data_IF_112918692138
#
_entry.id   IF_112918692138
#
_cell.length_a   1.000
_cell.length_b   1.000
_cell.length_c   1.000
_cell.angle_alpha   90.00
_cell.angle_beta   90.00
_cell.angle_gamma   90.00
#
_symmetry.space_group_name_H-M   'P 1'
#
loop_
_entity.id
_entity.type
_entity.pdbx_description
1 polymer ?
#
# COMPACT_ATOMS: atom_id res chain seq x y z
N UNK A 1 -2.16 17.09 9.06
CA UNK A 1 -2.93 17.73 9.72
C UNK A 1 -4.00 16.44 9.41
N UNK A 2 -4.52 16.41 11.23
CA UNK A 2 -5.77 15.20 11.07
C UNK A 2 -6.91 15.50 10.75
N UNK A 3 -7.08 14.01 10.23
CA UNK A 3 -8.45 14.08 8.97
C UNK A 3 -9.97 15.07 10.16
N UNK A 4 -10.32 15.07 9.37
CA UNK A 4 -11.61 15.47 9.47
C UNK A 4 -12.43 14.02 10.31
N UNK A 5 -13.40 14.35 11.22
CA UNK A 5 -14.33 13.33 11.62
C UNK A 5 -15.21 14.19 12.07
N UNK A 6 -16.62 12.94 11.55
CA UNK A 6 -18.25 13.55 11.64
C UNK A 6 -18.50 12.52 12.59
N UNK A 7 -19.18 13.07 13.64
CA UNK A 7 -19.80 12.43 14.68
C UNK A 7 -21.67 12.59 14.57
N UNK A 8 -22.45 11.68 14.38
CA UNK A 8 -23.41 12.37 14.82
C UNK A 8 -24.26 11.62 16.15
N UNK A 9 -24.59 12.50 17.01
CA UNK A 9 -24.99 11.90 18.62
C UNK A 9 -25.92 13.66 18.34
N UNK A 10 -26.72 12.68 19.93
CA UNK A 10 -26.98 13.89 20.46
C UNK A 10 -26.97 14.35 22.16
N UNK A 11 -25.53 13.08 22.31
CA UNK A 11 -25.43 13.35 23.63
C UNK A 11 -24.31 13.87 24.05
N UNK A 12 -24.19 14.88 24.62
CA UNK A 12 -23.19 16.37 24.53
C UNK A 12 -21.85 15.83 25.69
N UNK A 13 -22.72 14.86 26.39
CA UNK A 13 -20.81 14.27 27.24
C UNK A 13 -19.99 13.27 26.22
N UNK A 14 -20.79 12.52 24.95
CA UNK A 14 -20.23 11.44 24.04
C UNK A 14 -19.42 12.58 23.40
N UNK A 15 -20.08 13.66 22.70
CA UNK A 15 -18.82 14.53 21.89
C UNK A 15 -18.39 15.07 22.48
N UNK A 16 -18.10 15.70 23.72
CA UNK A 16 -16.79 16.08 24.84
C UNK A 16 -15.80 14.77 24.56
N UNK A 17 -16.06 13.37 24.84
CA UNK A 17 -15.37 12.28 24.85
C UNK A 17 -14.83 11.95 23.52
N UNK A 18 -15.21 12.13 22.68
CA UNK A 18 -14.95 12.07 21.09
C UNK A 18 -13.78 13.36 21.17
N UNK A 19 -14.05 14.62 21.32
CA UNK A 19 -13.26 15.55 21.11
C UNK A 19 -11.69 15.24 22.22
N UNK A 20 -12.16 15.22 22.99
CA UNK A 20 -11.04 14.87 23.91
C UNK A 20 -9.95 14.33 23.92
N UNK A 21 -10.48 12.90 23.12
CA UNK A 21 -9.71 11.80 22.66
C UNK A 21 -8.65 12.14 21.10
N UNK A 22 -9.10 13.29 20.48
CA UNK A 22 -8.43 13.72 19.07
C UNK A 22 -8.20 15.36 19.47
N UNK A 23 -6.85 15.85 20.44
CA UNK A 23 -6.45 17.18 20.58
C UNK A 23 -6.21 17.84 19.38
N UNK A 24 -6.92 18.82 19.04
CA UNK A 24 -6.26 19.38 17.69
C UNK A 24 -6.61 18.67 16.41
N UNK A 25 -7.58 17.87 16.46
CA UNK A 25 -8.23 17.40 15.18
C UNK A 25 -9.64 18.65 15.08
N UNK A 26 -10.44 18.72 13.78
CA UNK A 26 -11.50 18.68 13.54
C UNK A 26 -12.26 17.80 13.72
N UNK A 27 -13.67 18.27 14.42
CA UNK A 27 -14.68 17.40 14.80
C UNK A 27 -15.99 17.97 14.47
N UNK A 28 -17.04 17.38 13.38
CA UNK A 28 -18.26 18.08 13.16
C UNK A 28 -19.33 17.09 13.77
N UNK A 29 -19.87 17.75 14.41
CA UNK A 29 -20.89 17.13 15.42
C UNK A 29 -22.40 17.36 14.66
N UNK A 30 -22.98 16.29 14.43
CA UNK A 30 -24.58 16.37 13.52
C UNK A 30 -25.47 15.46 14.86
N UNK A 31 -26.82 16.70 14.60
CA UNK A 31 -28.04 15.64 15.11
C UNK A 31 -29.08 14.69 15.02
N UNK A 32 -28.98 15.13 13.41
CA UNK A 32 -29.64 14.37 12.81
C UNK A 32 -28.73 13.67 11.51
N UNK A 33 -30.04 12.84 10.78
CA UNK A 33 -28.89 11.88 9.77
C UNK A 33 -29.13 12.95 8.28
N UNK A 34 -29.84 14.18 8.92
CA UNK A 34 -29.87 15.28 7.18
C UNK A 34 -28.37 15.78 7.25
N UNK A 35 -28.52 17.04 8.52
CA UNK A 35 -27.10 17.34 8.62
C UNK A 35 -25.85 16.22 8.66
N UNK A 36 -25.77 15.16 8.82
CA UNK A 36 -24.85 14.25 8.85
C UNK A 36 -25.16 13.45 6.92
N UNK A 37 -25.44 13.72 6.06
CA UNK A 37 -26.03 13.41 5.19
C UNK A 37 -25.05 14.41 3.85
N UNK A 38 -25.66 15.45 4.51
CA UNK A 38 -25.42 17.20 3.78
C UNK A 38 -23.42 17.17 4.08
N UNK A 39 -22.71 16.81 4.87
CA UNK A 39 -21.55 17.37 5.39
C UNK A 39 -21.02 15.85 4.41
N UNK A 40 -21.32 14.58 4.67
CA UNK A 40 -21.45 13.32 3.76
C UNK A 40 -20.96 13.73 2.61
N UNK A 41 -22.13 14.77 1.70
CA UNK A 41 -22.25 14.76 0.09
C UNK A 41 -21.20 16.16 0.14
N UNK A 42 -20.67 16.60 0.89
CA UNK A 42 -19.55 17.52 0.57
C UNK A 42 -18.70 17.48 0.57
N UNK A 43 -18.51 16.17 1.26
CA UNK A 43 -16.79 15.27 1.25
C UNK A 43 -15.99 15.65 2.55
N UNK A 44 -16.40 16.17 3.54
CA UNK A 44 -15.83 17.11 4.73
C UNK A 44 -15.23 15.88 5.58
N UNK A 45 -15.27 14.81 5.35
CA UNK A 45 -14.94 13.81 5.73
C UNK A 45 -15.68 12.23 5.41
N UNK A 46 -14.68 11.31 5.75
CA UNK A 46 -15.20 9.90 4.76
C UNK A 46 -15.53 9.22 6.16
N UNK A 47 -14.85 9.15 7.79
CA UNK A 47 -14.96 8.35 8.32
C UNK A 47 -16.36 9.09 9.87
N UNK A 48 -17.29 8.33 9.68
CA UNK A 48 -18.58 8.93 10.44
C UNK A 48 -18.67 7.95 11.67
N UNK A 49 -18.59 8.60 12.95
CA UNK A 49 -18.97 7.69 14.16
C UNK A 49 -20.47 8.13 13.97
N UNK A 50 -21.30 6.59 14.42
CA UNK A 50 -22.76 6.94 14.78
C UNK A 50 -22.65 6.30 16.13
N UNK A 51 -23.48 7.10 16.69
CA UNK A 51 -23.92 6.75 18.04
C UNK A 51 -25.40 6.24 18.39
N UNK A 52 -25.66 4.74 18.33
CA UNK A 52 -26.59 3.93 18.15
C UNK A 52 -27.91 4.15 19.35
N UNK A 53 -27.22 4.92 20.55
CA UNK A 53 -28.84 5.16 21.66
C UNK A 53 -29.29 6.88 21.21
N UNK A 54 -30.31 6.56 21.80
CA UNK A 54 -30.94 5.71 22.87
C UNK A 54 -31.65 4.50 21.96
N UNK A 55 -32.02 4.49 20.72
CA UNK A 55 -32.71 3.76 20.01
C UNK A 55 -31.55 2.85 19.33
N UNK A 56 -31.32 1.61 19.02
CA UNK A 56 -30.27 1.25 18.34
C UNK A 56 -31.19 0.55 16.86
N UNK A 57 -32.22 0.42 17.30
CA UNK A 57 -32.75 -0.47 16.34
C UNK A 57 -33.30 0.81 14.83
N UNK A 58 -33.92 1.99 15.13
CA UNK A 58 -33.74 2.69 14.42
C UNK A 58 -32.74 3.76 13.83
N UNK A 59 -31.70 3.54 14.64
CA UNK A 59 -30.33 3.87 14.10
C UNK A 59 -29.49 3.38 13.25
N UNK A 60 -29.71 1.76 13.11
CA UNK A 60 -29.15 0.51 12.05
C UNK A 60 -29.74 0.82 10.94
N UNK A 61 -31.29 0.89 10.65
CA UNK A 61 -32.43 1.40 10.00
C UNK A 61 -31.60 2.45 9.20
N UNK A 62 -31.27 3.80 9.97
CA UNK A 62 -31.06 5.03 9.22
C UNK A 62 -29.35 4.89 8.98
N UNK A 63 -28.63 4.21 9.57
CA UNK A 63 -27.05 3.76 9.26
C UNK A 63 -27.66 2.59 7.73
N UNK A 64 -28.21 1.96 7.11
CA UNK A 64 -28.38 1.56 6.42
C UNK A 64 -28.84 2.02 5.38
N UNK A 65 -29.53 2.97 5.39
CA UNK A 65 -29.79 4.15 4.25
C UNK A 65 -28.39 5.05 3.94
N UNK A 66 -28.05 5.57 4.86
CA UNK A 66 -26.83 6.23 4.80
C UNK A 66 -25.42 5.59 4.12
N UNK A 67 -25.21 3.75 4.21
CA UNK A 67 -24.23 3.26 3.71
C UNK A 67 -24.70 3.16 2.40
N UNK A 68 -26.05 2.59 1.94
CA UNK A 68 -26.58 2.90 0.76
C UNK A 68 -26.21 3.92 -0.32
N UNK A 69 -26.27 4.89 0.48
CA UNK A 69 -25.91 6.43 -0.53
C UNK A 69 -24.37 6.76 -0.32
N UNK A 70 -23.86 6.47 0.54
CA UNK A 70 -22.89 7.10 0.65
C UNK A 70 -21.48 5.55 1.05
N UNK A 71 -21.20 4.90 -0.61
CA UNK A 71 -20.62 3.82 -0.18
C UNK A 71 -19.08 3.88 0.23
N UNK A 72 -18.76 5.11 -0.19
CA UNK A 72 -17.30 5.88 -0.20
C UNK A 72 -16.88 6.06 1.30
N UNK A 73 -18.07 5.59 2.11
CA UNK A 73 -17.80 6.42 3.44
C UNK A 73 -17.31 5.49 4.26
N UNK A 74 -17.10 5.80 5.44
CA UNK A 74 -16.93 4.29 6.29
C UNK A 74 -17.49 5.14 8.06
N UNK A 75 -18.50 4.19 8.75
CA UNK A 75 -19.35 4.45 9.44
C UNK A 75 -18.57 3.01 10.42
N UNK A 76 -18.61 4.10 11.99
CA UNK A 76 -17.84 3.44 13.03
C UNK A 76 -19.50 3.60 13.86
N UNK A 77 -19.95 2.63 14.68
CA UNK A 77 -21.58 2.55 15.46
C UNK A 77 -20.45 3.00 17.30
N UNK A 78 -21.11 3.69 17.95
CA UNK A 78 -20.86 4.04 18.92
C UNK A 78 -21.83 3.58 20.23
N UNK A 79 -21.77 2.43 21.01
CA UNK A 79 -23.35 1.86 21.92
C UNK A 79 -22.75 1.91 23.17
N UNK A 80 -23.37 1.58 24.39
CA UNK A 80 -23.09 1.36 25.80
C UNK A 80 -22.48 -0.19 26.01
N UNK A 81 -22.82 -1.16 25.61
CA UNK A 81 -23.16 -2.65 25.42
C UNK A 81 -22.61 -2.56 24.24
N UNK A 82 -21.33 -3.66 23.50
CA UNK A 82 -21.06 -4.39 22.39
C UNK A 82 -21.02 -5.87 22.33
N UNK A 83 -22.16 -6.28 22.25
CA UNK A 83 -22.62 -7.90 21.93
C UNK A 83 -22.32 -8.07 20.58
N UNK A 84 -21.97 -9.84 20.51
CA UNK A 84 -22.29 -10.24 19.42
C UNK A 84 -23.07 -10.08 18.17
N UNK A 85 -23.65 -9.67 18.92
CA UNK A 85 -25.12 -9.78 18.03
C UNK A 85 -25.60 -8.15 17.65
N UNK A 86 -25.42 -7.16 18.43
CA UNK A 86 -25.81 -5.27 18.07
C UNK A 86 -24.18 -5.29 16.93
N UNK A 87 -23.36 -5.82 17.36
CA UNK A 87 -21.90 -5.57 16.25
C UNK A 87 -22.11 -6.56 14.61
N UNK A 88 -23.01 -7.84 15.13
CA UNK A 88 -23.53 -7.94 13.87
C UNK A 88 -24.28 -6.92 13.22
N UNK A 89 -25.83 -6.86 13.76
CA UNK A 89 -26.77 -6.09 12.93
C UNK A 89 -25.97 -4.66 12.74
N UNK A 90 -25.08 -4.36 13.19
CA UNK A 90 -23.83 -3.21 12.52
C UNK A 90 -23.65 -3.31 11.47
N UNK A 91 -22.60 -4.32 11.48
CA UNK A 91 -22.39 -4.72 10.45
C UNK A 91 -22.88 -4.89 8.61
N UNK A 92 -24.14 -5.46 9.01
CA UNK A 92 -25.02 -5.91 8.09
C UNK A 92 -25.70 -4.35 7.38
N UNK A 93 -25.60 -3.58 8.67
CA UNK A 93 -25.97 -2.28 8.13
C UNK A 93 -24.95 -1.21 7.77
N UNK A 94 -23.92 -2.21 7.29
CA UNK A 94 -22.70 -1.13 6.74
C UNK A 94 -22.30 -0.60 7.78
N UNK A 95 -21.72 -0.90 8.96
CA UNK A 95 -20.64 -0.46 9.62
C UNK A 95 -19.52 -1.46 9.56
N UNK A 96 -18.19 -0.70 9.69
CA UNK A 96 -16.71 -1.52 9.56
C UNK A 96 -16.56 -1.23 10.76
N UNK A 97 -16.75 -1.16 12.18
CA UNK A 97 -16.44 -1.22 13.11
C UNK A 97 -17.54 -0.66 13.91
N UNK A 98 -17.23 -1.05 15.80
CA UNK A 98 -18.19 -0.92 16.50
C UNK A 98 -17.44 -0.53 17.79
N UNK A 99 -17.76 0.35 18.35
CA UNK A 99 -16.51 0.48 20.17
C UNK A 99 -17.65 1.15 20.63
N UNK A 100 -17.05 0.99 22.04
CA UNK A 100 -18.05 1.01 23.15
C UNK A 100 -17.15 2.34 23.66
N UNK A 101 -18.68 3.25 24.32
CA UNK A 101 -18.97 4.32 24.46
C UNK A 101 -17.38 4.92 25.21
N UNK A 102 -17.04 3.83 26.84
CA UNK A 102 -16.61 4.06 27.48
C UNK A 102 -14.93 3.90 27.59
N UNK A 103 -14.89 3.11 26.02
CA UNK A 103 -13.44 2.83 25.62
C UNK A 103 -13.03 4.03 24.34
N UNK A 104 -13.78 5.15 24.18
CA UNK A 104 -13.59 6.18 23.11
C UNK A 104 -12.15 6.33 23.63
N UNK A 105 -12.06 6.56 24.61
CA UNK A 105 -10.63 7.26 25.30
C UNK A 105 -9.10 6.64 25.03
N UNK A 106 -9.62 4.95 24.56
CA UNK A 106 -8.58 4.31 24.58
C UNK A 106 -8.42 3.60 23.08
N UNK A 107 -9.36 3.51 22.17
CA UNK A 107 -9.54 2.33 21.20
C UNK A 107 -10.02 3.90 20.36
N UNK A 108 -10.41 5.22 20.05
CA UNK A 108 -11.13 5.69 19.08
C UNK A 108 -9.31 6.20 18.41
N UNK A 109 -8.36 6.03 18.90
CA UNK A 109 -6.94 6.46 18.42
C UNK A 109 -6.92 5.63 17.03
N UNK A 110 -6.86 4.11 17.29
CA UNK A 110 -6.66 3.03 17.03
C UNK A 110 -7.45 3.01 15.95
N UNK A 111 -9.32 3.05 15.98
CA UNK A 111 -9.14 3.18 14.76
C UNK A 111 -9.59 3.81 13.47
N UNK A 112 -8.98 5.31 14.74
CA UNK A 112 -9.09 6.58 13.49
C UNK A 112 -7.40 6.22 12.95
N UNK A 113 -6.57 5.45 13.27
CA UNK A 113 -5.54 5.03 12.54
C UNK A 113 -5.52 4.14 11.93
N UNK A 114 -6.87 3.27 11.37
CA UNK A 114 -7.13 2.33 10.47
C UNK A 114 -8.53 3.18 9.96
N UNK A 115 -9.38 3.61 10.11
CA UNK A 115 -10.29 3.91 9.55
C UNK A 115 -10.27 5.67 8.81
N UNK A 116 -9.34 6.71 9.80
CA UNK A 116 -9.48 7.85 9.64
C UNK A 116 -7.93 8.63 8.89
N UNK A 117 -7.46 7.29 8.25
CA UNK A 117 -5.87 7.97 7.05
C UNK A 117 -6.12 7.41 5.57
N UNK A 118 -7.47 6.79 5.38
CA UNK A 118 -8.16 6.68 4.27
C UNK A 118 -8.62 8.22 3.74
N UNK A 119 -8.84 9.03 4.35
CA UNK A 119 -9.17 10.34 3.59
C UNK A 119 -8.22 10.93 3.05
N UNK A 120 -7.40 10.41 2.93
CA UNK A 120 -5.91 10.84 1.73
C UNK A 120 -5.92 10.02 0.30
N UNK A 121 -7.38 9.45 0.39
CA UNK A 121 -7.75 8.74 -1.03
C UNK A 121 -8.62 9.39 -1.87
N UNK A 122 -8.16 11.01 -1.99
CA UNK A 122 -8.74 11.55 -2.89
C UNK A 122 -7.94 11.90 -3.90
N UNK A 123 -6.71 10.83 -3.69
CA UNK A 123 -5.84 11.02 -5.08
C UNK A 123 -4.93 9.21 -5.11
N UNK A 124 -5.65 8.22 -5.78
CA UNK A 124 -5.51 7.04 -6.10
C UNK A 124 -4.04 6.62 -5.16
N UNK A 125 -3.89 5.48 -4.84
CA UNK A 125 -2.79 5.08 -3.68
C UNK A 125 -1.70 5.51 -4.72
N UNK A 126 -0.31 5.01 -4.21
CA UNK A 126 0.42 5.33 -5.06
C UNK A 126 1.40 4.03 -5.51
N UNK A 127 1.84 3.69 -6.86
CA UNK A 127 2.52 2.44 -7.18
C UNK A 127 4.13 2.64 -7.48
N UNK A 128 4.62 1.85 -6.70
CA UNK A 128 6.30 2.11 -7.23
C UNK A 128 6.27 0.52 -7.22
N UNK A 129 6.98 0.28 -8.40
CA UNK A 129 7.59 -0.95 -9.30
C UNK A 129 9.15 -0.84 -9.44
N UNK A 130 9.58 -1.99 -8.46
CA UNK A 130 10.86 -2.12 -8.28
C UNK A 130 11.29 -3.34 -9.36
N UNK A 131 12.10 -2.99 -10.57
CA UNK A 131 12.85 -3.57 -11.58
C UNK A 131 14.11 -4.04 -11.06
N UNK A 132 14.38 -5.21 -11.92
CA UNK A 132 16.09 -5.81 -11.99
C UNK A 132 16.80 -6.26 -13.07
N UNK A 133 17.99 -5.32 -13.21
CA UNK A 133 18.60 -5.58 -14.20
C UNK A 133 19.45 -7.08 -14.70
N UNK A 134 19.25 -8.09 -13.70
CA UNK A 134 20.01 -9.02 -13.15
C UNK A 134 19.17 -10.02 -11.91
N UNK A 135 19.17 -11.31 -12.22
CA UNK A 135 18.73 -12.80 -11.36
C UNK A 135 19.81 -11.84 -10.29
N UNK A 136 19.37 -12.10 -8.84
CA UNK A 136 20.39 -11.81 -7.63
C UNK A 136 20.76 -9.86 -7.14
N UNK A 137 20.32 -9.38 -7.99
CA UNK A 137 21.07 -8.00 -7.36
C UNK A 137 20.20 -7.54 -6.53
N UNK A 138 19.08 -8.07 -5.45
CA UNK A 138 18.39 -7.93 -4.59
C UNK A 138 17.22 -7.41 -4.85
N UNK A 139 16.95 -7.27 -5.72
CA UNK A 139 15.10 -6.49 -6.16
C UNK A 139 14.11 -6.46 -5.08
N UNK A 140 14.10 -7.99 -4.59
CA UNK A 140 12.52 -7.81 -3.82
C UNK A 140 13.55 -7.71 -2.36
N UNK A 141 14.24 -8.02 -2.06
CA UNK A 141 15.37 -7.19 -0.58
C UNK A 141 14.65 -5.90 -0.54
N UNK A 142 15.23 -5.24 -1.23
CA UNK A 142 14.83 -3.19 -1.42
C UNK A 142 13.13 -3.58 -1.52
N UNK A 143 12.64 -4.24 -2.43
CA UNK A 143 11.05 -4.17 -2.40
C UNK A 143 10.10 -4.50 -0.83
N UNK A 144 10.34 -5.19 -0.61
CA UNK A 144 10.00 -6.10 0.89
C UNK A 144 9.96 -4.68 1.91
N UNK A 145 12.04 -4.23 2.00
CA UNK A 145 12.24 -3.10 2.61
C UNK A 145 11.73 -2.12 2.82
N UNK A 146 11.62 -1.77 1.42
CA UNK A 146 10.36 -0.44 1.29
C UNK A 146 9.14 -0.23 1.40
N UNK A 147 8.34 -1.16 1.28
CA UNK A 147 7.10 -1.47 1.57
C UNK A 147 7.02 -1.42 3.22
N UNK A 148 7.90 -1.89 3.86
CA UNK A 148 8.38 -1.73 5.81
C UNK A 148 8.39 -0.66 5.96
N UNK A 149 9.73 0.85 4.86
CA UNK A 149 9.90 1.52 5.37
C UNK A 149 8.55 2.82 4.74
N UNK A 150 7.60 2.69 3.81
CA UNK A 150 6.90 3.59 3.44
C UNK A 150 5.40 3.30 4.79
N UNK A 151 5.36 1.67 4.71
CA UNK A 151 4.24 1.39 5.90
C UNK A 151 4.42 2.13 7.36
N UNK A 152 5.98 2.21 7.88
CA UNK A 152 6.47 3.36 9.00
C UNK A 152 5.89 4.64 8.68
N UNK A 153 6.72 5.25 7.76
CA UNK A 153 6.40 6.73 7.65
C UNK A 153 5.48 7.42 7.26
N UNK A 154 4.76 6.21 6.30
CA UNK A 154 3.53 6.98 6.01
C UNK A 154 2.47 6.54 7.88
N UNK A 155 2.34 5.57 8.11
CA UNK A 155 1.44 5.13 9.14
C UNK A 155 0.07 4.41 8.52
N UNK A 156 0.27 4.36 6.87
CA UNK A 156 -0.74 3.83 6.36
C UNK A 156 -0.80 2.19 6.14
N UNK A 157 -1.64 1.71 5.69
CA UNK A 157 -1.41 0.62 4.99
C UNK A 157 -0.75 0.63 3.21
N UNK A 158 -0.30 -0.51 3.31
CA UNK A 158 0.73 -0.78 2.21
C UNK A 158 0.83 -2.50 1.96
N UNK A 159 0.70 -2.97 0.58
CA UNK A 159 0.40 -4.00 -0.38
C UNK A 159 2.05 -4.39 -1.12
N UNK A 160 2.00 -5.19 -0.49
CA UNK A 160 3.55 -5.87 -1.69
C UNK A 160 2.71 -6.79 -2.64
N UNK A 161 3.22 -6.44 -3.60
CA UNK A 161 2.59 -7.79 -4.97
C UNK A 161 4.11 -8.29 -5.68
N UNK A 162 4.00 -9.65 -5.43
CA UNK A 162 5.28 -9.94 -5.96
C UNK A 162 5.11 -10.73 -7.31
N UNK A 163 5.09 -10.40 -8.33
CA UNK A 163 4.65 -10.34 -9.95
C UNK A 163 5.92 -11.58 -10.48
N UNK A 164 6.81 -12.03 -9.87
CA UNK A 164 7.85 -13.08 -10.35
C UNK A 164 7.20 -14.25 -9.83
N UNK A 165 6.27 -14.96 -10.89
CA UNK A 165 5.63 -15.90 -10.94
C UNK A 165 6.17 -17.10 -11.23
N UNK A 166 7.20 -16.96 -11.25
CA UNK A 166 8.30 -18.50 -11.35
C UNK A 166 9.22 -18.65 -10.13
N UNK A 167 9.76 -17.75 -9.38
CA UNK A 167 10.51 -17.83 -8.51
C UNK A 167 10.57 -16.82 -7.53
N UNK A 168 9.27 -16.34 -7.04
CA UNK A 168 8.97 -15.18 -6.45
C UNK A 168 9.05 -15.35 -4.98
N UNK A 169 9.81 -15.14 -4.26
CA UNK A 169 10.64 -14.81 -2.95
C UNK A 169 9.64 -14.00 -1.54
N UNK A 170 9.26 -13.18 -2.13
CA UNK A 170 8.43 -12.36 -1.31
C UNK A 170 8.13 -13.08 0.24
N UNK A 171 7.33 -14.35 -0.60
CA UNK A 171 6.37 -14.91 0.56
C UNK A 171 7.50 -15.60 1.44
N UNK A 172 7.93 -16.31 1.17
CA UNK A 172 9.36 -17.12 1.56
C UNK A 172 9.59 -16.47 2.24
N UNK A 173 10.27 -15.10 1.98
CA UNK A 173 11.37 -14.92 2.74
C UNK A 173 10.55 -14.02 4.25
N UNK A 174 9.53 -13.40 3.87
CA UNK A 174 8.21 -12.91 4.79
C UNK A 174 7.70 -14.14 5.62
N UNK A 175 7.66 -15.20 5.86
CA UNK A 175 6.98 -16.45 6.06
C UNK A 175 5.47 -16.10 6.32
N UNK A 176 5.42 -15.76 5.22
CA UNK A 176 3.45 -15.24 4.88
C UNK A 176 3.15 -16.45 4.11
N UNK A 177 1.99 -16.79 4.71
CA UNK A 177 1.50 -18.51 3.81
C UNK A 177 0.21 -17.96 3.86
N UNK A 178 -0.70 -18.29 2.34
CA UNK A 178 -1.82 -17.89 2.02
C UNK A 178 -2.22 -18.93 0.90
N UNK A 179 -3.79 -18.89 0.54
CA UNK A 179 -4.21 -19.73 0.06
C UNK A 179 -4.11 -19.08 -2.18
N UNK A 180 -4.75 -17.80 -1.73
CA UNK A 180 -4.95 -17.21 -3.03
C UNK A 180 -3.18 -16.06 -3.27
N UNK A 181 -3.08 -16.09 -4.37
CA UNK A 181 -2.08 -14.85 -4.79
C UNK A 181 -2.33 -14.13 -6.54
N UNK A 182 -1.05 -13.64 -6.94
CA UNK A 182 -0.93 -12.95 -7.79
C UNK A 182 -1.71 -13.58 -9.37
N UNK A 183 -1.34 -15.00 -9.29
CA UNK A 183 -1.81 -15.56 -10.60
C UNK A 183 -3.78 -15.81 -10.49
N UNK A 184 -4.14 -15.96 -9.38
CA UNK A 184 -5.48 -15.84 -8.81
C UNK A 184 -5.90 -14.59 -9.41
N UNK A 185 -5.47 -13.52 -9.00
CA UNK A 185 -6.02 -12.19 -9.22
C UNK A 185 -5.91 -12.05 -10.72
N UNK A 186 -4.91 -12.01 -11.26
CA UNK A 186 -4.99 -11.64 -12.85
C UNK A 186 -5.89 -12.70 -13.41
N UNK A 187 -5.93 -14.23 -13.16
CA UNK A 187 -6.51 -15.03 -14.00
C UNK A 187 -8.08 -14.72 -13.67
N UNK A 188 -9.00 -13.84 -12.66
CA UNK A 188 -9.97 -14.28 -12.36
C UNK A 188 -10.79 -13.57 -13.13
N UNK A 189 -11.88 -14.29 -13.50
CA UNK A 189 -12.79 -13.69 -14.40
C UNK A 189 -14.15 -12.68 -13.83
N UNK A 190 -13.81 -11.48 -14.70
CA UNK A 190 -14.56 -10.48 -14.10
C UNK A 190 -13.80 -9.66 -13.76
N UNK A 191 -14.35 -8.47 -12.92
CA UNK A 191 -13.46 -7.17 -12.22
C UNK A 191 -12.64 -7.38 -11.37
N UNK A 192 -11.04 -6.83 -11.78
CA UNK A 192 -10.31 -6.86 -10.64
C UNK A 192 -10.72 -5.52 -9.55
N UNK A 193 -11.45 -5.45 -8.30
CA UNK A 193 -11.36 -4.29 -7.48
C UNK A 193 -10.56 -4.74 -6.27
N UNK A 194 -10.87 -3.73 -5.77
CA UNK A 194 -10.37 -3.36 -3.88
C UNK A 194 -10.77 -4.39 -2.78
N UNK A 195 -12.12 -4.78 -3.22
CA UNK A 195 -12.20 -6.28 -2.57
C UNK A 195 -11.56 -7.38 -2.97
N UNK A 196 -11.14 -8.04 -4.13
CA UNK A 196 -10.71 -8.68 -4.27
C UNK A 196 -8.96 -8.63 -4.56
N UNK A 197 -8.21 -7.12 -4.13
CA UNK A 197 -6.99 -7.19 -3.84
C UNK A 197 -7.15 -7.43 -2.21
N UNK A 198 -7.73 -6.94 -1.32
CA UNK A 198 -7.87 -7.08 0.37
C UNK A 198 -8.04 -8.65 0.75
N UNK A 199 -8.86 -9.31 -0.32
CA UNK A 199 -9.29 -10.79 0.11
C UNK A 199 -7.98 -11.09 -0.21
N UNK A 200 -7.38 -11.41 -1.29
CA UNK A 200 -6.13 -11.99 -1.73
C UNK A 200 -5.01 -11.83 -1.46
N UNK A 201 -4.91 -10.94 -0.71
CA UNK A 201 -3.78 -10.47 -0.15
C UNK A 201 -3.17 -11.30 1.52
N UNK A 202 -2.66 -11.42 1.24
CA UNK A 202 -2.13 -12.62 2.76
C UNK A 202 -1.46 -11.29 4.07
N UNK A 203 -1.59 -11.64 5.13
CA UNK A 203 -1.44 -10.47 5.89
C UNK A 203 0.03 -10.98 6.44
N UNK A 204 0.93 -9.67 6.14
CA UNK A 204 2.32 -9.87 7.41
C UNK A 204 2.56 -9.21 8.58
N UNK A 205 1.44 -8.39 8.03
CA UNK A 205 1.38 -7.24 9.47
C UNK A 205 -0.33 -6.81 9.23
N UNK A 206 -0.74 -6.46 11.10
CA UNK A 206 -1.73 -5.49 10.55
C UNK A 206 -2.14 -4.53 9.41
N UNK A 207 -1.15 -3.72 8.96
CA UNK A 207 -0.66 -2.88 7.39
C UNK A 207 -0.23 -2.97 6.66
N UNK A 208 0.40 -4.80 6.70
CA UNK A 208 1.08 -4.76 5.76
C UNK A 208 0.75 -5.97 5.24
N UNK A 209 0.16 -5.88 3.86
CA UNK A 209 -0.45 -6.90 2.95
C UNK A 209 0.64 -7.43 1.85
N UNK A 210 0.51 -8.95 1.53
CA UNK A 210 1.17 -9.69 0.71
C UNK A 210 0.32 -10.15 -0.46
N UNK A 211 0.20 -9.56 -1.69
CA UNK A 211 -0.19 -10.61 -2.92
C UNK A 211 1.08 -11.21 -3.08
N UNK A 212 1.12 -12.23 -3.08
CA UNK A 212 1.90 -13.81 -2.88
C UNK A 212 2.13 -14.14 -4.59
N UNK A 213 3.35 -14.42 -4.87
CA UNK A 213 3.34 -15.27 -6.25
C UNK A 213 3.17 -16.68 -6.07
N UNK A 214 2.64 -17.47 -6.81
CA UNK A 214 2.57 -19.30 -6.63
C UNK A 214 3.11 -19.35 -5.70
N UNK A 215 2.99 -20.32 -4.60
CA UNK A 215 3.54 -21.17 -3.93
C UNK A 215 4.35 -21.98 -4.09
N UNK A 216 4.06 -22.62 -5.65
CA UNK A 216 4.91 -23.81 -5.66
C UNK A 216 4.36 -23.77 -7.38
N UNK A 217 5.97 -23.74 -8.04
CA UNK A 217 6.41 -23.80 -9.20
C UNK A 217 6.09 -25.42 -9.76
N UNK A 218 5.11 -25.55 -10.50
CA UNK A 218 5.19 -27.21 -11.07
C UNK A 218 6.14 -26.89 -12.37
N UNK A 219 7.21 -27.29 -13.18
CA UNK A 219 7.72 -27.02 -14.01
C UNK A 219 7.45 -27.54 -15.38
N UNK A 220 6.13 -28.70 -15.19
CA UNK A 220 5.47 -29.24 -15.89
C UNK A 220 3.83 -28.57 -16.21
N UNK A 221 3.74 -27.92 -15.89
CA UNK A 221 2.91 -27.05 -15.81
C UNK A 221 2.60 -25.41 -15.19
N UNK A 222 3.64 -24.39 -15.89
CA UNK A 222 3.96 -23.24 -15.06
C UNK A 222 2.63 -22.41 -15.29
N UNK A 223 2.24 -21.63 -14.08
CA UNK A 223 1.29 -20.95 -13.97
C UNK A 223 0.99 -20.08 -15.22
N UNK A 224 -0.18 -19.58 -15.65
CA UNK A 224 -0.40 -19.27 -16.46
C UNK A 224 -1.40 -17.58 -15.74
N UNK A 225 -0.27 -16.60 -16.44
CA UNK A 225 -0.96 -15.36 -16.04
C UNK A 225 -1.47 -14.35 -17.29
N UNK A 226 -2.73 -13.75 -16.88
CA UNK A 226 -3.12 -12.76 -17.86
C UNK A 226 -2.66 -11.38 -17.58
N UNK A 227 -1.08 -11.53 -18.09
CA UNK A 227 -0.26 -10.39 -17.84
C UNK A 227 -0.84 -8.62 -18.12
N UNK A 228 -2.36 -8.66 -19.74
CA UNK A 228 -2.63 -7.63 -20.21
C UNK A 228 -3.71 -7.10 -18.96
N UNK A 229 -4.00 -7.85 -17.91
CA UNK A 229 -4.83 -7.29 -16.76
C UNK A 229 -4.02 -6.60 -15.64
N UNK A 230 -2.75 -6.65 -15.46
CA UNK A 230 -1.79 -5.66 -14.72
C UNK A 230 -2.19 -4.12 -14.75
N UNK A 231 -2.72 -3.34 -15.74
CA UNK A 231 -3.01 -2.37 -15.49
C UNK A 231 -4.52 -2.00 -14.38
N UNK A 232 -5.40 -3.35 -14.41
CA UNK A 232 -6.72 -3.24 -14.10
C UNK A 232 -6.42 -3.84 -12.64
N UNK A 233 -5.07 -4.60 -12.38
CA UNK A 233 -5.04 -5.07 -10.73
C UNK A 233 -4.77 -3.86 -10.16
N UNK A 234 -3.50 -2.98 -10.94
CA UNK A 234 -2.89 -1.77 -9.89
C UNK A 234 -3.91 -0.85 -9.79
N UNK A 235 -4.97 -0.33 -10.42
CA UNK A 235 -5.97 0.63 -10.24
C UNK A 235 -6.69 0.04 -9.14
N UNK A 236 -7.08 -1.15 -9.07
CA UNK A 236 -7.60 -1.55 -8.10
C UNK A 236 -7.01 -1.43 -6.39
N UNK A 237 -5.72 -2.02 -6.80
CA UNK A 237 -4.41 -1.81 -5.65
C UNK A 237 -4.21 -0.20 -5.32
N UNK A 238 -4.25 0.56 -6.16
CA UNK A 238 -4.85 2.37 -5.64
C UNK A 238 -5.96 2.67 -5.13
N UNK A 239 -7.16 1.87 -5.51
CA UNK A 239 -8.22 1.83 -4.48
C UNK A 239 -8.12 1.17 -2.81
N UNK A 240 -7.31 -0.08 -3.24
CA UNK A 240 -7.04 -0.88 -2.15
C UNK A 240 -6.54 -0.26 -0.89
N UNK A 241 -5.22 0.31 -0.96
CA UNK A 241 -4.01 1.08 -0.40
C UNK A 241 -3.59 2.29 -0.80
N UNK A 242 -2.85 2.66 -0.03
CA UNK A 242 -2.07 3.89 0.58
C UNK A 242 -0.54 3.80 -0.98
N UNK A 243 0.16 2.20 -0.18
CA UNK A 243 0.80 2.35 -1.08
C UNK A 243 1.43 0.70 -1.56
N UNK A 244 1.16 0.89 -2.76
CA UNK A 244 1.62 -0.58 -3.40
C UNK A 244 3.39 -0.54 -3.94
N UNK A 245 4.09 -1.61 -3.48
CA UNK A 245 4.83 -2.26 -4.13
C UNK A 245 5.07 -3.29 -4.53
N UNK A 246 5.26 -3.40 -5.90
CA UNK A 246 5.38 -4.28 -6.77
C UNK A 246 6.81 -4.81 -6.72
N UNK A 247 6.75 -6.01 -6.54
CA UNK A 247 8.48 -6.58 -6.91
C UNK A 247 8.11 -6.68 -8.30
N UNK A 248 8.48 -6.80 -9.17
CA UNK A 248 8.51 -7.02 -10.78
C UNK A 248 10.52 -7.38 -11.30
N UNK A 249 10.72 -8.48 -10.43
CA UNK A 249 12.26 -8.73 -10.52
C UNK A 249 12.27 -9.48 -11.94
N UNK A 250 11.46 -10.26 -12.38
CA UNK A 250 11.34 -11.13 -13.76
C UNK A 250 9.54 -11.16 -14.39
N UNK A 251 9.20 -10.16 -15.07
CA UNK A 251 8.44 -10.36 -16.27
C UNK A 251 8.35 -10.21 -17.33
N UNK A 252 7.36 -10.25 -18.44
CA UNK A 252 7.41 -10.01 -19.87
C UNK A 252 8.46 -8.23 -19.84
N UNK A 253 8.93 -8.20 -20.93
CA UNK A 253 8.88 -6.71 -21.34
C UNK A 253 7.28 -5.74 -21.81
N UNK A 254 6.63 -6.18 -22.22
CA UNK A 254 5.41 -5.56 -22.02
C UNK A 254 4.61 -5.27 -20.92
N UNK A 255 4.91 -6.16 -20.25
CA UNK A 255 4.30 -5.71 -18.67
C UNK A 255 5.02 -5.23 -17.99
N UNK A 256 6.48 -5.47 -17.93
CA UNK A 256 7.60 -3.91 -17.60
C UNK A 256 7.52 -2.65 -18.47
N UNK A 257 6.91 -2.40 -19.27
CA UNK A 257 5.75 -1.08 -19.92
C UNK A 257 5.05 -0.66 -18.93
N UNK A 258 4.14 -1.46 -18.70
CA UNK A 258 2.35 -1.10 -18.51
C UNK A 258 3.01 -1.02 -16.79
N UNK A 259 3.60 -1.51 -16.53
CA UNK A 259 4.28 -1.13 -14.94
C UNK A 259 5.17 0.17 -14.83
N UNK A 260 5.99 0.33 -15.53
CA UNK A 260 6.90 1.73 -15.39
C UNK A 260 5.56 2.69 -15.83
N UNK A 261 4.70 2.96 -16.69
CA UNK A 261 3.26 3.96 -17.29
C UNK A 261 2.55 3.66 -15.86
N UNK A 262 1.96 2.73 -15.39
CA UNK A 262 1.45 3.09 -14.40
C UNK A 262 1.89 3.14 -13.15
N UNK A 263 2.85 3.45 -12.64
CA UNK A 263 3.92 3.36 -11.68
C UNK A 263 3.93 5.27 -11.27
N UNK A 264 3.89 5.54 -9.94
CA UNK A 264 4.19 6.75 -9.23
C UNK A 264 5.87 6.65 -9.47
N UNK A 265 6.61 6.00 -9.28
CA UNK A 265 8.13 5.52 -9.24
C UNK A 265 8.56 4.32 -9.78
N UNK A 266 9.29 3.94 -10.89
CA UNK A 266 10.31 2.80 -11.29
C UNK A 266 11.29 3.01 -10.55
N UNK A 267 11.96 1.95 -9.67
CA UNK A 267 13.19 1.78 -9.32
C UNK A 267 13.83 0.66 -10.05
N UNK A 268 15.07 0.76 -10.96
CA UNK A 268 15.45 -0.05 -11.15
C UNK A 268 17.32 -1.26 -10.91
N UNK A 269 16.60 -1.68 -10.12
CA UNK A 269 18.13 -2.13 -9.04
C UNK A 269 19.21 -2.75 -10.26
N UNK A 270 20.64 -2.40 -9.87
CA UNK A 270 21.54 -2.78 -10.64
C UNK A 270 22.72 -3.24 -9.35
N UNK A 271 23.45 -4.08 -10.11
CA UNK A 271 24.91 -4.12 -9.47
C UNK A 271 25.54 -3.05 -9.60
N UNK A 272 27.25 -2.21 -9.36
CA UNK A 272 27.76 -1.39 -10.18
C UNK A 272 28.65 -3.47 -10.84
N UNK A 273 28.23 -3.72 -12.10
CA UNK A 273 29.28 -4.76 -12.77
C UNK A 273 28.63 -3.88 -14.16
N UNK A 274 29.90 -4.30 -15.17
CA UNK A 274 29.61 -4.13 -16.64
C UNK A 274 28.23 -4.55 -16.98
N UNK A 275 28.07 -6.03 -17.00
CA UNK A 275 26.71 -6.34 -17.64
C UNK A 275 25.36 -6.03 -17.12
N UNK A 276 25.64 -5.79 -15.63
CA UNK A 276 24.24 -5.28 -14.97
C UNK A 276 24.19 -3.96 -15.79
N UNK A 277 25.00 -2.60 -16.08
CA UNK A 277 24.94 -1.29 -16.42
C UNK A 277 24.32 -1.48 -18.16
N UNK A 278 25.07 -2.48 -18.61
CA UNK A 278 24.57 -2.59 -20.07
C UNK A 278 23.21 -2.99 -20.33
N UNK A 279 22.33 -4.49 -19.68
CA UNK A 279 21.26 -4.71 -19.50
C UNK A 279 20.37 -3.21 -19.14
N UNK A 280 20.60 -2.69 -17.80
CA UNK A 280 19.77 -1.50 -17.63
C UNK A 280 20.10 -0.25 -18.91
N UNK A 281 21.00 -0.45 -19.35
CA UNK A 281 21.04 0.82 -20.50
C UNK A 281 20.27 0.24 -21.58
N UNK A 282 20.18 -1.07 -22.17
CA UNK A 282 19.13 -1.44 -23.30
C UNK A 282 17.55 -1.62 -22.13
N UNK A 283 17.69 -2.00 -21.17
CA UNK A 283 16.22 -1.90 -20.71
C UNK A 283 15.54 -0.33 -20.66
N UNK A 284 16.00 0.38 -20.27
CA UNK A 284 15.55 1.81 -20.37
C UNK A 284 15.48 2.62 -21.61
N UNK A 285 16.51 1.92 -23.01
CA UNK A 285 16.67 2.08 -24.06
C UNK A 285 15.09 1.56 -24.42
N UNK A 286 14.88 0.88 -24.56
CA UNK A 286 13.44 -0.52 -24.82
C UNK A 286 11.94 0.37 -24.14
N UNK A 287 11.96 1.06 -23.02
CA UNK A 287 11.47 1.39 -22.79
C UNK A 287 10.98 2.97 -23.16
N UNK A 288 11.83 3.70 -23.70
CA UNK A 288 11.90 4.93 -24.33
C UNK A 288 11.10 4.67 -25.40
N UNK A 289 11.70 3.64 -26.65
CA UNK A 289 11.30 3.53 -28.09
C UNK A 289 10.09 3.42 -27.49
N UNK A 290 9.04 2.77 -26.52
CA UNK A 290 7.63 2.79 -26.58
C UNK A 290 7.09 4.03 -26.06
N UNK A 291 7.63 4.83 -25.93
CA UNK A 291 7.10 6.47 -25.61
C UNK A 291 6.75 6.23 -24.02
N UNK A 292 7.00 5.27 -23.07
CA UNK A 292 7.02 5.42 -21.96
C UNK A 292 7.68 6.01 -20.94
N UNK A 293 6.68 7.22 -20.75
CA UNK A 293 6.85 8.53 -20.34
C UNK A 293 6.97 8.36 -18.19
N UNK A 294 7.48 7.41 -17.65
CA UNK A 294 7.35 7.07 -16.57
C UNK A 294 8.65 7.32 -15.70
N UNK A 295 9.07 8.03 -14.58
CA UNK A 295 10.14 8.35 -13.95
C UNK A 295 10.73 6.38 -13.50
N UNK A 296 11.72 6.33 -14.51
CA UNK A 296 12.45 5.35 -14.04
C UNK A 296 13.70 5.79 -13.14
N UNK A 297 14.36 5.63 -12.15
CA UNK A 297 15.48 5.30 -11.22
C UNK A 297 16.56 4.46 -11.04
N UNK A 298 17.63 4.16 -11.86
CA UNK A 298 18.73 3.13 -11.77
C UNK A 298 19.00 3.24 -10.09
N UNK A 299 19.03 2.55 -9.45
CA UNK A 299 19.41 2.04 -7.98
C UNK A 299 20.17 1.14 -7.92
N UNK A 300 22.20 1.73 -7.76
CA UNK A 300 23.25 0.61 -7.01
C UNK A 300 22.83 0.05 -6.09
N UNK A 301 22.39 -1.44 -5.73
CA UNK A 301 22.53 -1.89 -4.92
C UNK A 301 24.15 -2.33 -4.63
N UNK A 302 23.80 -2.94 -3.23
CA UNK A 302 25.33 -3.17 -2.71
C UNK A 302 26.50 -2.40 -2.96
N UNK A 303 26.09 -1.21 -3.31
CA UNK A 303 27.21 -0.15 -3.09
C UNK A 303 28.17 0.20 -2.04
N UNK A 304 29.50 0.00 -2.15
CA UNK A 304 30.83 0.30 -1.58
C UNK A 304 31.32 1.66 -2.15
N UNK A 305 31.87 2.52 -0.60
CA UNK A 305 32.49 3.56 -1.31
C UNK A 305 34.20 3.00 -1.67
N UNK A 306 34.45 1.64 -1.68
CA UNK A 306 35.84 1.13 -1.87
C UNK A 306 35.72 0.09 -3.33
N UNK A 307 33.97 0.56 -4.11
CA UNK A 307 34.43 -0.42 -5.06
C UNK A 307 35.28 1.10 -6.24
N UNK A 308 36.16 0.01 -7.25
CA UNK A 308 36.71 0.81 -7.93
C UNK A 308 36.44 1.07 -9.51
N UNK A 309 36.33 -0.47 -10.14
CA UNK A 309 35.75 -0.02 -11.60
C UNK A 309 34.65 -1.51 -12.06
N UNK A 310 33.37 -1.36 -12.18
CA UNK A 310 32.73 0.18 -13.01
C UNK A 310 32.21 0.55 -11.38
N UNK A 311 32.42 2.29 -11.07
CA UNK A 311 32.04 3.23 -9.97
C UNK A 311 30.93 3.75 -10.38
N UNK A 312 30.20 4.46 -8.90
CA UNK A 312 28.61 5.11 -9.53
C UNK A 312 28.82 6.01 -10.76
N UNK A 313 30.52 6.87 -11.00
CA UNK A 313 29.85 7.88 -12.01
C UNK A 313 30.55 6.68 -13.22
N UNK A 314 30.82 6.01 -13.41
CA UNK A 314 30.28 5.41 -14.70
C UNK A 314 29.84 4.75 -14.97
N UNK A 315 28.52 4.09 -13.94
CA UNK A 315 27.12 4.44 -14.25
C UNK A 315 26.39 5.04 -14.52
N UNK A 316 26.76 5.84 -13.99
CA UNK A 316 26.13 7.72 -14.28
C UNK A 316 26.07 7.70 -15.63
N UNK A 317 27.39 8.01 -16.35
CA UNK A 317 27.93 8.14 -18.00
C UNK A 317 27.26 7.06 -18.49
N UNK A 318 27.09 6.01 -18.13
CA UNK A 318 26.62 5.37 -19.24
C UNK A 318 25.01 5.06 -19.71
N UNK A 319 24.40 5.36 -18.14
CA UNK A 319 23.14 5.19 -18.27
C UNK A 319 22.46 6.47 -18.59
N UNK A 320 23.23 7.96 -18.26
CA UNK A 320 23.13 9.16 -18.96
C UNK A 320 22.04 10.24 -17.92
N UNK A 321 22.09 9.33 -16.01
CA UNK A 321 20.99 9.57 -15.36
C UNK A 321 21.58 9.50 -14.27
N UNK A 322 20.73 10.41 -12.69
CA UNK A 322 21.18 10.08 -11.89
C UNK A 322 21.41 8.50 -11.55
N UNK A 323 22.17 8.19 -10.74
CA UNK A 323 22.02 6.53 -9.76
C UNK A 323 21.84 6.68 -8.47
N UNK A 324 20.99 6.18 -7.72
CA UNK A 324 21.30 6.09 -6.50
C UNK A 324 21.62 5.05 -5.88
N UNK A 325 21.66 5.10 -4.69
CA UNK A 325 22.82 4.05 -4.20
C UNK A 325 22.28 3.67 -2.70
N UNK A 326 22.15 2.07 -2.77
CA UNK A 326 21.80 1.23 -1.76
C UNK A 326 23.12 0.95 -1.02
N UNK A 327 23.50 0.93 0.49
CA UNK A 327 25.20 0.54 0.89
C UNK A 327 24.89 -1.43 1.11
N UNK A 328 26.38 -1.59 0.86
CA UNK A 328 26.15 -3.21 0.72
C UNK A 328 25.96 -3.25 2.34
N UNK A 329 25.36 -3.62 3.21
CA UNK A 329 25.53 -4.43 4.34
C UNK A 329 25.06 -6.11 4.13
N UNK A 330 25.81 -6.91 3.73
CA UNK A 330 25.61 -8.21 3.54
C UNK A 330 24.79 -9.05 5.27
N UNK A 331 25.78 -8.33 6.26
CA UNK A 331 24.81 -8.83 7.60
C UNK A 331 23.35 -8.78 8.19
N UNK A 332 23.19 -7.12 7.41
CA UNK A 332 22.02 -6.66 7.77
C UNK A 332 21.11 -7.40 7.30
N UNK A 333 21.42 -7.43 5.84
CA UNK A 333 20.27 -8.46 4.79
C UNK A 333 19.88 -9.93 5.39
N UNK A 334 20.72 -10.62 5.37
CA UNK A 334 21.22 -12.12 5.81
C UNK A 334 20.72 -11.84 6.76
N UNK A 335 20.72 -11.18 8.00
CA UNK A 335 19.80 -11.49 9.23
C UNK A 335 18.77 -11.19 9.06
N UNK A 336 17.85 -10.42 8.48
CA UNK A 336 16.86 -9.87 7.65
C UNK A 336 15.77 -11.31 6.91
N UNK A 337 16.51 -11.65 6.11
CA UNK A 337 16.19 -12.92 5.36
C UNK A 337 16.02 -14.21 6.54
N UNK A 338 16.75 -14.28 7.15
CA UNK A 338 16.76 -15.77 8.37
C UNK A 338 15.61 -15.80 9.60
N UNK A 339 15.66 -14.48 9.37
CA UNK A 339 14.22 -13.99 10.53
C UNK A 339 12.98 -13.82 10.11
N UNK A 340 12.73 -14.04 8.76
CA UNK A 340 11.53 -13.82 7.87
C UNK A 340 10.89 -12.27 8.67
N UNK A 341 12.35 -10.75 8.27
CA UNK A 341 11.46 -9.98 8.37
C UNK A 341 12.46 -8.83 7.61
N UNK A 342 11.63 -7.95 7.17
CA UNK A 342 12.05 -6.64 6.24
C UNK A 342 13.59 -5.97 7.10
N UNK A 343 14.92 -5.48 6.31
CA UNK A 343 15.60 -4.55 6.77
C UNK A 343 15.42 -3.99 7.81
N UNK A 344 14.88 -2.92 7.65
CA UNK A 344 13.96 -1.64 8.68
C UNK A 344 13.58 -2.26 10.37
N UNK A 345 12.86 -2.89 9.96
CA UNK A 345 12.70 -3.62 10.98
C UNK A 345 13.81 -4.32 11.85
N UNK A 346 14.44 -5.32 11.40
CA UNK A 346 15.46 -6.54 11.80
C UNK A 346 16.50 -5.66 12.29
N UNK A 347 17.23 -4.51 11.48
CA UNK A 347 18.38 -4.06 11.62
C UNK A 347 18.42 -2.48 11.09
N UNK A 348 17.35 -1.83 11.83
CA UNK A 348 16.73 -0.15 12.00
C UNK A 348 18.11 1.14 11.98
N UNK A 349 19.08 0.34 12.43
CA UNK A 349 20.39 1.50 12.35
C UNK A 349 21.74 1.07 11.32
N UNK A 350 21.24 0.28 10.73
CA UNK A 350 22.15 -0.29 9.46
C UNK A 350 22.32 0.24 7.76
N UNK A 351 23.51 0.95 7.41
CA UNK A 351 23.07 1.90 6.39
C UNK A 351 22.40 1.53 5.49
N UNK A 352 21.97 -0.07 4.78
CA UNK A 352 20.60 -0.09 4.09
C UNK A 352 19.76 0.33 4.73
N UNK A 353 19.14 0.43 6.07
CA UNK A 353 18.14 0.77 6.54
C UNK A 353 18.20 2.59 6.02
N UNK A 354 19.19 3.08 6.07
CA UNK A 354 18.86 4.57 6.40
C UNK A 354 18.77 4.74 4.51
N UNK A 355 19.74 4.03 3.82
CA UNK A 355 19.48 4.11 2.53
C UNK A 355 18.10 4.23 1.97
N UNK A 356 17.11 2.60 2.25
CA UNK A 356 16.04 2.45 1.98
C UNK A 356 14.95 3.60 2.67
N UNK A 357 15.05 4.16 3.54
CA UNK A 357 14.22 5.07 4.45
C UNK A 357 14.54 6.70 3.56
N UNK A 358 15.70 6.30 2.53
CA UNK A 358 15.64 7.97 1.36
C UNK A 358 15.15 7.89 0.08
N UNK A 359 15.11 6.28 0.10
CA UNK A 359 14.22 6.24 -0.95
C UNK A 359 12.34 6.43 -0.58
N UNK A 360 12.21 5.78 0.90
CA UNK A 360 10.92 6.00 1.15
C UNK A 360 10.00 7.42 0.79
N UNK A 361 11.52 8.41 1.86
CA UNK A 361 11.14 9.88 1.68
C UNK A 361 10.86 10.23 0.18
N UNK A 362 11.68 9.64 -0.30
CA UNK A 362 11.57 10.44 -1.91
C UNK A 362 10.13 9.73 -2.83
N UNK A 363 9.87 8.48 -2.56
CA UNK A 363 8.49 7.75 -3.17
C UNK A 363 7.34 8.82 -2.24
N UNK A 364 7.66 9.69 -1.21
CA UNK A 364 6.50 10.13 -0.26
C UNK A 364 6.84 11.45 -1.19
N UNK A 365 7.63 12.40 -1.33
CA UNK A 365 7.54 13.40 -1.90
C UNK A 365 6.89 13.32 -3.17
N UNK A 366 7.00 12.48 -4.40
CA UNK A 366 6.48 13.09 -5.24
C UNK A 366 5.14 12.27 -5.69
N UNK A 367 4.15 14.13 -5.73
CA UNK A 367 3.29 13.90 -6.24
C UNK A 367 2.78 12.99 -7.32
N UNK A 368 2.01 11.87 -7.28
CA UNK A 368 1.38 11.00 -8.43
C UNK A 368 0.72 11.90 -9.47
N UNK A 369 1.52 11.89 -10.58
CA UNK A 369 1.11 13.19 -11.72
C UNK A 369 -0.27 12.65 -12.56
N UNK A 370 -1.04 12.86 -11.65
CA UNK A 370 -2.51 12.69 -12.08
C UNK A 370 -2.43 12.69 -14.29
N UNK A 371 -2.67 11.64 -14.52
CA UNK A 371 -2.66 11.83 -16.37
C UNK A 371 -3.99 13.09 -16.37
N UNK A 372 -3.78 14.07 -16.84
CA UNK A 372 -4.27 15.30 -17.12
C UNK A 372 -5.20 14.40 -18.47
N UNK A 373 -6.25 14.21 -18.71
CA UNK A 373 -7.02 13.72 -19.92
C UNK A 373 -6.83 14.77 -20.76
N UNK A 374 -6.11 14.88 -21.69
CA UNK A 374 -6.24 15.65 -22.79
C UNK A 374 -7.34 16.19 -23.32
N UNK A 375 -7.84 17.08 -23.44
CA UNK A 375 -9.01 17.72 -24.25
C UNK A 375 -9.20 17.12 -25.99
#
# INVERSE_FOLDING_TARGET
MSAPLLLLTRDAALEKAVAAARPGAPLHSCRDSGSLATRLAEGAARLALIDLEPDTQSALAMLSDLAARFPESRFVVLVRELTPTVLLDAMQAGARHGLRRDAIAAELPAVMQRFGNDGAVSRGGHVVTVLSSSGGSGATTVAISLAEELRVSSGSRVLLADLDVHYGAAATYLGVHGTYGIADVLNKQGTIDAELINSSAAAYDLDFGVLMSPAAVNPSNPPRVDWARVPEMLNACRQAVAYTVVDASRVPPDTAADLVRASSLTLLIIELAVVDIRTAKSMLQALRDRNEGGDVVPVANRWSRRQTSPDLQDARDALGREVLTISNDFTAALRALNHGEPVPRSAPRSDLSEDVRKLAARVASNPATVPTRGG
#
